data_IF_815326550926
#
_entry.id   IF_815326550926
#
_cell.length_a   1.000
_cell.length_b   1.000
_cell.length_c   1.000
_cell.angle_alpha   90.00
_cell.angle_beta   90.00
_cell.angle_gamma   90.00
#
_symmetry.space_group_name_H-M   'P 1'
#
loop_
_entity.id
_entity.type
_entity.pdbx_description
1 polymer ?
#
# COMPACT_ATOMS: atom_id res chain seq x y z
N UNK A 1 22.54 -4.07 -14.30
CA UNK A 1 23.46 -2.76 -13.68
C UNK A 1 23.78 -2.40 -12.41
N UNK A 2 24.58 -1.93 -11.54
CA UNK A 2 24.51 -1.72 -9.83
C UNK A 2 23.61 -0.67 -10.08
N UNK A 3 22.50 -0.45 -9.25
CA UNK A 3 21.17 0.26 -9.00
C UNK A 3 22.01 1.15 -7.74
N UNK A 4 21.26 2.46 -7.87
CA UNK A 4 21.19 3.46 -6.57
C UNK A 4 20.48 4.40 -6.46
N UNK A 5 19.57 4.85 -5.27
CA UNK A 5 18.79 5.81 -5.40
C UNK A 5 18.37 6.91 -6.20
N UNK A 6 19.62 7.39 -6.82
CA UNK A 6 19.71 8.21 -7.74
C UNK A 6 19.84 7.96 -9.59
N UNK A 7 19.34 6.98 -9.88
CA UNK A 7 19.42 5.92 -11.07
C UNK A 7 18.20 6.65 -11.33
N UNK A 8 17.68 7.91 -12.33
CA UNK A 8 16.02 7.97 -12.72
C UNK A 8 16.59 7.95 -14.41
N UNK A 9 15.53 8.24 -14.99
CA UNK A 9 15.27 8.07 -16.76
C UNK A 9 15.87 9.00 -17.33
N UNK A 10 15.66 10.21 -16.51
CA UNK A 10 16.68 11.01 -17.05
C UNK A 10 18.04 11.60 -15.93
N UNK A 11 18.54 11.18 -16.23
CA UNK A 11 19.62 11.14 -15.61
C UNK A 11 20.53 12.21 -15.25
N UNK A 12 20.92 12.67 -13.74
CA UNK A 12 21.36 13.57 -13.37
C UNK A 12 23.25 13.85 -13.96
N UNK A 13 23.44 15.61 -13.88
CA UNK A 13 24.76 15.16 -14.49
C UNK A 13 25.70 14.51 -13.26
N UNK A 14 26.64 14.30 -13.94
CA UNK A 14 27.77 13.37 -12.59
C UNK A 14 28.15 14.36 -11.86
N UNK A 15 28.13 15.37 -11.58
CA UNK A 15 28.70 16.45 -10.91
C UNK A 15 27.37 16.20 -9.73
N UNK A 16 26.15 16.60 -10.57
CA UNK A 16 25.21 16.50 -9.46
C UNK A 16 25.04 15.30 -8.72
N UNK A 17 25.39 13.96 -8.91
CA UNK A 17 25.21 12.99 -8.68
C UNK A 17 26.46 12.83 -7.60
N UNK A 18 27.23 12.94 -7.89
CA UNK A 18 28.68 12.98 -6.76
C UNK A 18 28.39 13.87 -5.07
N UNK A 19 27.62 14.67 -5.52
CA UNK A 19 27.52 15.26 -4.28
C UNK A 19 25.98 14.76 -3.78
N UNK A 20 25.15 14.49 -4.65
CA UNK A 20 24.32 13.69 -3.44
C UNK A 20 24.81 12.27 -2.75
N UNK A 21 25.53 11.39 -3.54
CA UNK A 21 25.75 10.50 -3.14
C UNK A 21 26.96 10.92 -1.95
N UNK A 22 27.73 11.71 -1.95
CA UNK A 22 28.43 12.27 -1.04
C UNK A 22 27.68 12.94 0.01
N UNK A 23 26.64 13.59 0.09
CA UNK A 23 25.95 14.19 1.14
C UNK A 23 25.03 13.05 1.89
N UNK A 24 24.52 12.16 0.90
CA UNK A 24 24.03 10.66 1.86
C UNK A 24 24.76 9.79 1.97
N UNK A 25 25.84 9.94 2.11
CA UNK A 25 26.94 8.61 3.05
C UNK A 25 26.93 7.49 1.84
N UNK A 26 26.95 7.58 0.89
CA UNK A 26 26.55 6.68 -0.25
C UNK A 26 28.31 6.35 -1.12
N UNK A 27 29.06 7.15 -0.90
CA UNK A 27 30.82 6.76 -1.06
C UNK A 27 31.10 5.84 -0.05
N UNK A 28 30.45 5.70 1.19
CA UNK A 28 31.21 4.98 2.56
C UNK A 28 31.50 3.50 2.10
N UNK A 29 32.07 2.38 2.51
CA UNK A 29 31.77 0.84 1.97
C UNK A 29 30.50 0.24 2.96
N UNK A 30 29.79 -0.32 1.92
CA UNK A 30 28.44 -0.24 1.74
C UNK A 30 27.94 -1.31 3.39
N UNK A 31 29.19 -1.87 4.16
CA UNK A 31 28.92 -1.96 5.21
C UNK A 31 28.79 -1.31 6.31
N UNK A 32 29.60 -0.17 6.46
CA UNK A 32 29.07 1.17 6.99
C UNK A 32 27.73 2.03 6.49
N UNK A 33 27.83 2.23 5.67
CA UNK A 33 26.21 3.02 4.97
C UNK A 33 25.19 2.06 5.90
N UNK A 34 25.11 0.36 5.87
CA UNK A 34 24.07 -0.43 6.42
C UNK A 34 24.36 -0.32 8.04
N UNK A 35 25.28 -0.30 8.25
CA UNK A 35 25.61 -0.03 10.10
C UNK A 35 24.85 1.59 10.28
N UNK A 36 24.77 2.56 9.48
CA UNK A 36 24.58 3.82 10.05
C UNK A 36 23.05 3.75 9.80
N UNK A 37 22.44 2.65 8.34
CA UNK A 37 21.46 3.01 8.55
C UNK A 37 20.16 2.22 9.71
N UNK A 38 20.81 0.87 10.03
CA UNK A 38 20.38 0.42 11.34
C UNK A 38 20.40 1.04 12.51
N UNK A 39 21.77 1.84 12.95
CA UNK A 39 21.61 2.50 13.84
C UNK A 39 20.59 4.15 13.93
N UNK A 40 20.22 4.73 12.66
CA UNK A 40 19.24 5.26 12.53
C UNK A 40 18.01 5.00 12.56
N UNK A 41 17.78 3.19 12.14
CA UNK A 41 16.50 2.82 12.38
C UNK A 41 15.86 2.51 13.42
N UNK A 42 16.90 2.09 14.47
CA UNK A 42 17.01 1.79 15.62
C UNK A 42 16.21 3.17 16.94
N UNK A 43 16.62 4.18 15.97
CA UNK A 43 16.16 5.36 16.64
C UNK A 43 15.13 6.10 16.14
N UNK A 44 14.22 5.26 15.19
CA UNK A 44 13.05 6.09 14.62
C UNK A 44 13.60 6.89 13.61
N UNK A 45 14.56 6.99 13.33
CA UNK A 45 14.73 7.76 11.89
C UNK A 45 15.24 6.83 10.39
N UNK A 46 13.91 6.67 9.70
CA UNK A 46 14.00 6.22 8.39
C UNK A 46 15.14 7.49 7.35
N UNK A 47 15.51 8.62 7.74
CA UNK A 47 16.10 9.21 7.17
C UNK A 47 15.06 9.97 6.18
N UNK A 48 15.84 11.20 5.07
CA UNK A 48 15.62 11.82 3.98
C UNK A 48 14.70 10.81 3.11
N UNK A 49 13.43 10.82 2.41
CA UNK A 49 12.92 10.41 0.63
C UNK A 49 13.76 10.89 -0.26
N UNK A 50 14.70 10.06 -0.82
CA UNK A 50 15.40 10.42 -2.29
C UNK A 50 14.06 10.20 -3.32
N UNK A 51 12.86 10.81 -2.97
CA UNK A 51 12.11 10.40 -4.42
C UNK A 51 11.68 11.85 -4.11
N UNK A 52 11.36 12.32 -2.65
CA UNK A 52 10.18 13.73 -2.24
C UNK A 52 11.89 14.35 -1.66
N UNK A 53 12.28 15.31 -1.91
CA UNK A 53 13.43 16.16 -1.12
C UNK A 53 12.96 16.73 0.24
N UNK A 54 11.45 17.20 0.23
CA UNK A 54 11.08 18.30 1.33
C UNK A 54 10.57 17.15 2.41
N UNK A 55 10.68 16.24 2.15
CA UNK A 55 10.32 15.01 3.11
C UNK A 55 11.25 14.28 3.89
N UNK A 56 10.95 13.56 5.23
CA UNK A 56 11.46 12.87 5.77
C UNK A 56 10.53 11.37 5.53
N UNK A 57 11.29 10.36 5.50
CA UNK A 57 10.62 8.88 5.27
C UNK A 57 9.35 8.97 6.56
N UNK A 58 9.77 9.03 7.70
CA UNK A 58 9.42 8.88 9.19
C UNK A 58 8.33 10.09 8.84
N UNK A 59 8.37 11.01 8.91
CA UNK A 59 7.24 12.05 8.57
C UNK A 59 5.86 11.62 7.17
N UNK A 60 6.46 10.95 6.20
CA UNK A 60 5.58 10.37 5.20
C UNK A 60 4.68 9.20 5.50
N UNK A 61 5.34 8.09 6.82
CA UNK A 61 4.80 7.02 7.30
C UNK A 61 3.92 7.20 8.15
N UNK A 62 3.88 8.81 8.84
CA UNK A 62 3.76 9.46 9.85
C UNK A 62 2.07 9.72 9.69
N UNK A 63 2.11 10.22 8.37
CA UNK A 63 1.13 11.08 7.61
C UNK A 63 0.27 9.60 6.71
N UNK A 64 1.13 8.58 6.18
CA UNK A 64 -0.17 7.38 5.37
C UNK A 64 -0.01 6.52 6.60
N UNK A 65 0.65 5.89 7.44
CA UNK A 65 0.31 4.81 8.45
C UNK A 65 -0.72 4.76 8.75
N UNK A 66 -1.71 5.62 9.14
CA UNK A 66 -2.65 6.00 10.23
C UNK A 66 -4.00 5.95 9.10
N UNK A 67 -3.72 6.13 7.74
CA UNK A 67 -4.48 6.08 6.76
C UNK A 67 -5.03 4.31 6.35
N UNK A 68 -3.99 3.78 5.95
CA UNK A 68 -3.22 2.42 5.57
C UNK A 68 -3.70 1.19 6.81
N UNK A 69 -3.85 2.15 7.95
CA UNK A 69 -4.19 1.13 9.15
C UNK A 69 -5.58 1.04 9.49
N UNK A 70 -6.36 2.09 9.28
CA UNK A 70 -8.05 2.52 8.83
C UNK A 70 -8.43 1.59 8.01
N UNK A 71 -8.22 1.90 6.77
CA UNK A 71 -8.78 1.14 5.54
C UNK A 71 -8.23 -0.35 5.73
N UNK A 72 -7.03 -1.23 6.29
CA UNK A 72 -6.59 -2.10 6.53
C UNK A 72 -8.01 -3.07 7.97
N UNK A 73 -7.85 -2.40 8.41
CA UNK A 73 -8.76 -2.79 9.79
C UNK A 73 -9.89 -3.03 9.27
N UNK A 74 -10.72 -1.83 8.29
CA UNK A 74 -11.77 -2.16 8.20
C UNK A 74 -12.21 -3.10 7.45
N UNK A 75 -11.13 -3.24 6.25
CA UNK A 75 -11.31 -4.25 5.52
C UNK A 75 -11.36 -5.80 6.37
N UNK A 76 -10.01 -6.13 7.15
CA UNK A 76 -10.04 -6.79 7.81
C UNK A 76 -11.32 -7.17 8.98
N UNK A 77 -12.31 -6.84 9.02
CA UNK A 77 -13.36 -6.54 10.20
C UNK A 77 -14.57 -7.13 9.27
N UNK A 78 -14.66 -6.55 8.05
CA UNK A 78 -15.57 -6.94 7.11
C UNK A 78 -15.02 -8.44 6.44
N UNK A 79 -14.14 -8.92 6.20
CA UNK A 79 -13.33 -10.33 5.60
C UNK A 79 -14.34 -10.51 6.88
N UNK A 80 -13.31 -10.86 7.86
CA UNK A 80 -13.71 -11.60 8.77
C UNK A 80 -15.47 -12.47 9.13
N UNK A 81 -16.26 -10.87 9.49
CA UNK A 81 -17.61 -11.34 9.04
C UNK A 81 -18.33 -11.60 8.36
N UNK A 82 -18.16 -11.29 6.91
CA UNK A 82 -19.11 -11.85 5.54
C UNK A 82 -18.27 -13.13 5.23
N UNK A 83 -16.90 -13.19 5.33
CA UNK A 83 -16.17 -14.45 5.24
C UNK A 83 -16.43 -15.87 6.00
N UNK A 84 -16.65 -15.40 7.74
CA UNK A 84 -16.76 -16.37 8.39
C UNK A 84 -18.47 -16.56 8.28
N UNK A 85 -18.94 -15.84 8.18
CA UNK A 85 -20.66 -16.04 7.91
C UNK A 85 -20.64 -17.16 6.45
N UNK A 86 -20.31 -16.56 5.20
CA UNK A 86 -20.74 -17.58 4.29
C UNK A 86 -19.87 -18.76 4.16
N UNK A 87 -18.44 -18.78 4.63
CA UNK A 87 -17.97 -19.67 5.01
C UNK A 87 -18.17 -20.95 5.72
N UNK A 88 -19.15 -20.34 6.77
CA UNK A 88 -19.80 -21.01 7.87
C UNK A 88 -21.35 -21.78 6.87
N UNK A 89 -22.12 -20.80 6.15
CA UNK A 89 -23.16 -21.54 5.25
C UNK A 89 -22.53 -22.68 4.36
N UNK A 90 -21.10 -22.33 3.68
CA UNK A 90 -20.80 -23.18 2.69
C UNK A 90 -20.80 -24.85 3.10
N UNK A 91 -20.26 -24.45 4.63
CA UNK A 91 -19.73 -25.81 5.44
C UNK A 91 -20.38 -26.65 5.63
N UNK A 92 -22.35 -25.67 6.38
CA UNK A 92 -23.31 -26.75 6.79
C UNK A 92 -24.09 -27.21 5.68
N UNK A 93 -23.86 -26.44 4.13
CA UNK A 93 -24.24 -26.79 3.06
C UNK A 93 -23.58 -27.60 2.24
N UNK A 94 -22.44 -28.24 2.55
CA UNK A 94 -21.74 -28.97 1.69
C UNK A 94 -22.24 -29.57 0.40
N UNK A 95 -21.74 -29.21 -1.06
CA UNK A 95 -22.21 -30.26 -2.35
C UNK A 95 -24.11 -29.77 -2.66
N UNK A 96 -24.53 -28.96 -2.25
CA UNK A 96 -25.30 -27.78 -2.05
C UNK A 96 -24.97 -27.02 -3.00
N UNK A 97 -26.27 -25.88 -3.59
CA UNK A 97 -26.20 -25.11 -4.54
C UNK A 97 -25.41 -23.88 -3.61
N UNK A 98 -25.90 -23.52 -2.04
CA UNK A 98 -25.45 -22.64 -1.72
C UNK A 98 -23.08 -22.83 -0.88
N UNK A 99 -23.06 -23.78 -1.17
CA UNK A 99 -21.37 -24.17 -1.45
C UNK A 99 -20.98 -23.86 -2.46
N UNK A 100 -21.20 -24.32 -3.38
CA UNK A 100 -21.02 -23.89 -4.95
C UNK A 100 -21.09 -21.91 -5.01
N UNK A 101 -21.92 -22.13 -4.51
CA UNK A 101 -21.88 -20.36 -5.01
C UNK A 101 -21.34 -19.46 -4.18
N UNK A 102 -21.03 -19.63 -2.74
CA UNK A 102 -19.50 -19.22 -2.28
C UNK A 102 -18.82 -19.28 -2.50
N UNK A 103 -18.07 -20.60 -3.09
CA UNK A 103 -16.97 -21.35 -3.73
C UNK A 103 -16.89 -20.57 -4.98
N UNK A 104 -17.77 -19.73 -5.64
CA UNK A 104 -17.68 -19.42 -7.13
C UNK A 104 -17.50 -18.06 -6.86
N UNK A 105 -18.19 -17.10 -5.92
CA UNK A 105 -17.80 -15.97 -5.51
C UNK A 105 -16.86 -15.56 -5.01
N UNK A 106 -16.24 -16.46 -4.06
CA UNK A 106 -14.88 -16.38 -3.63
C UNK A 106 -13.75 -16.28 -4.86
N UNK A 107 -13.92 -17.34 -5.26
CA UNK A 107 -13.03 -17.65 -6.78
C UNK A 107 -13.25 -16.56 -7.94
N UNK A 108 -14.14 -16.49 -8.07
CA UNK A 108 -14.44 -14.95 -9.30
C UNK A 108 -13.42 -13.28 -8.02
N UNK A 109 -13.88 -13.35 -7.19
CA UNK A 109 -13.33 -12.60 -6.41
C UNK A 109 -12.04 -12.29 -6.33
N UNK A 110 -11.32 -13.48 -6.13
CA UNK A 110 -9.54 -13.82 -5.79
C UNK A 110 -9.25 -13.56 -7.61
N UNK A 111 -9.95 -14.48 -8.69
CA UNK A 111 -9.25 -14.24 -10.13
C UNK A 111 -9.42 -12.63 -10.80
N UNK A 112 -10.27 -12.22 -10.46
CA UNK A 112 -10.19 -11.28 -10.85
C UNK A 112 -9.68 -9.67 -10.72
N UNK A 113 -8.46 -9.02 -11.28
CA UNK A 113 -7.44 -7.95 -10.64
C UNK A 113 -8.11 -7.09 -9.73
N UNK A 114 -7.45 -6.32 -8.84
CA UNK A 114 -8.30 -5.35 -8.02
C UNK A 114 -8.22 -4.06 -8.84
N UNK A 115 -7.40 -3.85 -10.29
CA UNK A 115 -7.42 -2.80 -10.86
C UNK A 115 -8.85 -2.93 -11.79
N UNK A 116 -9.57 -3.93 -12.07
CA UNK A 116 -10.56 -4.26 -12.80
C UNK A 116 -11.83 -4.07 -12.00
N UNK A 117 -12.01 -4.44 -10.77
CA UNK A 117 -12.73 -4.33 -9.64
C UNK A 117 -12.95 -3.28 -9.26
N UNK A 118 -11.72 -2.57 -8.46
CA UNK A 118 -11.83 -1.28 -7.75
C UNK A 118 -12.59 -0.19 -8.74
N UNK A 119 -12.52 0.04 -10.22
CA UNK A 119 -13.30 1.05 -10.71
C UNK A 119 -14.78 0.45 -10.97
N UNK A 120 -14.69 -0.46 -10.87
CA UNK A 120 -16.17 -1.00 -11.38
C UNK A 120 -17.06 -0.69 -9.73
N UNK A 121 -16.56 -1.35 -8.55
CA UNK A 121 -17.41 -0.98 -7.39
C UNK A 121 -17.48 0.50 -7.47
N UNK A 122 -16.50 1.59 -7.63
CA UNK A 122 -16.41 2.90 -7.89
C UNK A 122 -17.59 3.63 -8.37
N UNK A 123 -17.80 2.57 -9.72
CA UNK A 123 -18.93 3.34 -10.95
C UNK A 123 -20.22 2.78 -10.01
N UNK A 124 -21.04 1.85 -9.50
CA UNK A 124 -21.95 1.26 -9.15
C UNK A 124 -21.95 1.76 -7.94
N UNK A 125 -21.32 2.25 -7.05
CA UNK A 125 -21.70 2.25 -5.23
C UNK A 125 -21.39 3.81 -5.37
N UNK A 126 -20.27 4.36 -5.80
CA UNK A 126 -19.91 5.85 -5.68
C UNK A 126 -21.13 6.56 -6.59
N UNK A 127 -20.84 6.46 -8.02
CA UNK A 127 -21.22 7.04 -9.22
C UNK A 127 -22.71 7.00 -9.55
N UNK A 128 -23.19 5.44 -9.76
CA UNK A 128 -24.95 5.18 -9.94
C UNK A 128 -25.67 5.54 -8.62
N UNK A 129 -25.24 4.32 -7.49
CA UNK A 129 -25.72 4.76 -6.16
C UNK A 129 -25.34 5.70 -5.41
N UNK A 130 -24.63 6.51 -5.70
CA UNK A 130 -24.26 7.59 -4.76
C UNK A 130 -23.90 7.29 -2.98
N UNK A 131 -23.68 5.70 -2.88
CA UNK A 131 -23.84 5.11 -1.58
C UNK A 131 -22.53 5.75 -0.87
N UNK A 132 -21.59 5.85 -1.74
CA UNK A 132 -19.75 6.07 -1.26
C UNK A 132 -19.28 7.06 -2.24
N UNK A 133 -18.41 8.10 -1.04
CA UNK A 133 -17.63 8.69 -2.23
C UNK A 133 -16.85 7.90 -2.75
N UNK A 134 -16.40 8.50 -4.25
CA UNK A 134 -15.74 8.32 -5.51
C UNK A 134 -14.32 8.30 -5.10
N UNK A 135 -13.84 9.04 -4.24
CA UNK A 135 -12.06 9.09 -4.16
C UNK A 135 -12.26 10.49 -2.86
N UNK A 136 -10.39 10.78 -2.61
CA UNK A 136 -9.87 11.35 -1.89
C UNK A 136 -9.69 10.93 -0.28
N UNK A 137 -8.74 11.42 0.72
CA UNK A 137 -8.64 11.51 1.70
C UNK A 137 -8.60 12.87 2.42
N UNK A 138 -10.17 12.87 3.18
CA UNK A 138 -9.91 14.76 3.78
C UNK A 138 -10.61 15.17 2.91
N UNK A 139 -11.33 14.91 2.17
CA UNK A 139 -12.55 15.87 1.37
C UNK A 139 -13.88 15.13 0.88
N UNK A 140 -14.27 13.94 1.30
CA UNK A 140 -15.06 13.33 0.68
C UNK A 140 -15.25 11.77 1.97
N UNK A 141 -15.32 12.38 3.20
CA UNK A 141 -15.47 11.45 4.16
C UNK A 141 -16.22 11.28 5.13
N UNK A 142 -16.93 9.92 5.35
CA UNK A 142 -17.55 9.47 6.32
C UNK A 142 -16.71 9.78 7.91
N UNK A 143 -16.17 11.28 8.24
CA UNK A 143 -16.25 11.98 9.63
C UNK A 143 -15.18 13.08 9.26
#
# INVERSE_FOLDING_TARGET
>A
APGGPFNQERGLSPEIRANLEAQFGLNDPLWLQYVHYLGNLLRGNFGPSYNLPDFTVTELFAKGLPISVQLGSSALVLALLLGSILGTIAALNQNKIADYSVIALATAGSTIPTFVIAPVIQLVFGLSWKLLPIGGWGDGAFI
#
